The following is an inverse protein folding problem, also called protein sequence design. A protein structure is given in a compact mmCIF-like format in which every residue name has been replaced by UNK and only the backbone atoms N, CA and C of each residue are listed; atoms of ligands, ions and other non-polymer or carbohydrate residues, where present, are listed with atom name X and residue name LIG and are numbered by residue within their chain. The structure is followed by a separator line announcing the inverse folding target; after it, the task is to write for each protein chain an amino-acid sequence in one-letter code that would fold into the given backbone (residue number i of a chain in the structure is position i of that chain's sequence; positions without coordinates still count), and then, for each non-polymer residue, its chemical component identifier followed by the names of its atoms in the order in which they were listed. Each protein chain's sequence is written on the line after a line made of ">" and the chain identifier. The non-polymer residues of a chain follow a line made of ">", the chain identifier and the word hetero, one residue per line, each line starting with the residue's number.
data_IF_274176788455
#
_entry.id   IF_274176788455
#
_cell.length_a   1.000
_cell.length_b   1.000
_cell.length_c   1.000
_cell.angle_alpha   90.00
_cell.angle_beta   90.00
_cell.angle_gamma   90.00
#
_symmetry.space_group_name_H-M   'P 1'
#
loop_
_entity.id
_entity.type
_entity.pdbx_description
1 polymer ?
#
# COMPACT_ATOMS: atom_id res chain seq x y z
N UNK A 1 -0.86 -1.12 15.73
CA UNK A 1 -2.06 -1.50 16.47
C UNK A 1 -3.27 -1.95 15.37
N UNK A 2 -4.02 -2.56 15.66
CA UNK A 2 -5.24 -2.66 14.73
C UNK A 2 -5.79 -0.91 14.22
N UNK A 3 -5.82 -0.85 12.84
CA UNK A 3 -6.33 0.54 12.72
C UNK A 3 -5.36 1.61 12.69
N UNK A 4 -4.12 1.80 12.94
CA UNK A 4 -3.23 2.78 12.61
C UNK A 4 -2.76 2.35 11.35
N UNK A 5 -2.62 3.72 11.24
CA UNK A 5 -2.12 4.21 9.80
C UNK A 5 -0.41 4.38 9.65
N UNK A 6 0.68 3.36 9.59
CA UNK A 6 1.77 3.08 9.78
C UNK A 6 2.75 3.38 8.21
N UNK A 7 3.35 4.72 7.41
CA UNK A 7 4.40 4.97 7.10
C UNK A 7 5.34 4.08 7.09
N UNK A 8 6.21 3.46 6.17
CA UNK A 8 7.78 2.72 6.13
C UNK A 8 8.48 3.83 4.90
N UNK A 9 9.27 4.79 5.30
CA UNK A 9 10.01 5.42 5.06
C UNK A 9 11.19 5.15 4.88
N UNK A 10 11.71 5.60 3.61
CA UNK A 10 13.70 4.74 3.35
C UNK A 10 13.98 4.74 1.95
N UNK A 11 15.67 4.62 1.63
CA UNK A 11 15.57 5.29 0.24
C UNK A 11 15.37 3.70 -0.47
N UNK A 12 15.57 3.70 -2.33
CA UNK A 12 15.37 2.77 -3.16
C UNK A 12 16.54 1.51 -2.41
N UNK A 13 16.43 0.47 -2.35
CA UNK A 13 16.72 -0.64 -1.95
C UNK A 13 17.33 -0.72 -0.18
N UNK A 14 16.37 0.10 0.51
CA UNK A 14 16.71 -0.37 2.13
C UNK A 14 15.61 -1.16 2.27
N UNK A 15 14.84 -2.20 1.48
CA UNK A 15 14.65 -3.22 1.99
C UNK A 15 13.02 -3.12 2.17
N UNK A 16 12.13 -1.91 2.35
CA UNK A 16 10.68 -1.95 2.01
C UNK A 16 9.50 -3.07 1.30
N UNK A 17 10.38 -2.84 -0.09
CA UNK A 17 9.66 -4.11 -0.30
C UNK A 17 10.14 -5.37 -0.67
N UNK A 18 10.86 -5.74 0.05
CA UNK A 18 11.31 -6.84 0.77
C UNK A 18 11.11 -7.42 2.18
N UNK A 19 10.65 -6.53 2.69
CA UNK A 19 9.88 -6.21 4.18
C UNK A 19 8.34 -6.82 3.81
N UNK A 20 7.61 -6.11 2.88
CA UNK A 20 6.32 -6.23 2.48
C UNK A 20 6.42 -7.82 1.68
N UNK A 21 7.54 -8.49 0.54
CA UNK A 21 7.20 -9.92 0.32
C UNK A 21 7.24 -10.94 1.31
N UNK A 22 8.22 -11.11 2.74
CA UNK A 22 8.15 -11.49 3.91
C UNK A 22 6.44 -11.20 4.24
N UNK A 23 6.16 -10.54 4.60
CA UNK A 23 4.83 -9.89 5.15
C UNK A 23 3.70 -10.59 4.31
N UNK A 24 3.54 -10.90 2.79
CA UNK A 24 3.01 -11.49 2.00
C UNK A 24 3.39 -12.91 1.88
N UNK A 25 3.99 -13.48 2.60
CA UNK A 25 4.58 -14.60 2.31
C UNK A 25 5.25 -15.15 0.95
N UNK A 26 5.77 -14.16 0.18
CA UNK A 26 6.50 -14.26 -1.08
C UNK A 26 7.81 -15.01 -0.99
N UNK A 27 8.74 -13.95 -0.17
CA UNK A 27 9.85 -14.66 0.53
C UNK A 27 9.57 -15.09 1.70
N UNK A 28 10.11 -16.22 1.63
CA UNK A 28 9.87 -17.52 3.17
C UNK A 28 10.99 -17.28 3.54
N UNK A 29 12.52 -17.14 3.29
CA UNK A 29 13.90 -17.15 3.20
C UNK A 29 14.56 -15.95 4.58
N UNK A 30 13.84 -16.05 5.84
CA UNK A 30 13.72 -14.62 6.19
C UNK A 30 14.41 -15.47 7.58
N UNK A 31 15.36 -15.04 8.72
CA UNK A 31 15.73 -14.99 9.74
C UNK A 31 14.79 -14.05 10.81
N UNK A 32 14.25 -14.47 12.22
CA UNK A 32 13.50 -14.24 13.20
C UNK A 32 11.78 -14.49 13.52
N UNK A 33 11.37 -14.03 13.27
CA UNK A 33 9.47 -14.14 13.84
C UNK A 33 8.67 -13.10 13.22
N UNK A 34 7.74 -13.03 12.45
CA UNK A 34 6.63 -12.13 12.03
C UNK A 34 5.51 -12.79 13.19
N UNK A 35 4.59 -11.94 13.30
CA UNK A 35 3.21 -12.20 13.44
C UNK A 35 1.96 -11.68 13.01
N UNK A 36 1.02 -11.69 12.73
CA UNK A 36 -0.38 -11.06 12.26
C UNK A 36 -0.99 -11.65 13.40
N UNK A 37 -2.18 -10.76 14.00
CA UNK A 37 -3.12 -11.10 15.19
C UNK A 37 -2.65 -12.14 16.07
N UNK A 38 -1.42 -12.26 16.16
CA UNK A 38 -1.18 -12.81 17.57
C UNK A 38 -0.18 -14.09 16.61
N UNK A 39 -0.25 -14.68 15.66
CA UNK A 39 -0.19 -15.95 15.36
C UNK A 39 1.17 -16.10 14.39
N UNK A 40 1.95 -16.69 14.73
CA UNK A 40 3.47 -16.49 13.98
C UNK A 40 3.11 -16.98 12.05
N UNK A 41 3.09 -16.28 11.38
CA UNK A 41 3.05 -16.89 9.81
C UNK A 41 3.64 -17.79 9.63
N UNK A 42 4.49 -18.25 9.86
CA UNK A 42 5.12 -19.44 9.53
C UNK A 42 4.49 -20.74 9.74
N UNK A 43 3.27 -20.68 10.82
CA UNK A 43 2.56 -21.73 11.29
C UNK A 43 1.09 -21.98 10.13
N UNK A 44 0.72 -20.56 10.35
CA UNK A 44 -0.70 -20.39 9.41
C UNK A 44 -0.47 -19.33 7.99
N UNK A 45 -1.43 -19.57 6.91
CA UNK A 45 -0.77 -18.75 6.12
C UNK A 45 -2.64 -17.78 6.00
N UNK A 46 -3.34 -18.44 6.86
CA UNK A 46 -4.98 -17.84 7.18
C UNK A 46 -4.47 -16.42 7.33
N UNK A 47 -3.95 -15.73 7.96
CA UNK A 47 -3.93 -13.91 8.10
C UNK A 47 -3.55 -13.74 6.81
N UNK A 48 -3.10 -14.00 5.36
CA UNK A 48 -3.16 -13.48 4.37
C UNK A 48 -4.67 -13.08 3.37
N UNK A 49 -5.82 -13.91 4.30
CA UNK A 49 -6.86 -13.24 4.05
C UNK A 49 -7.56 -12.34 4.54
N UNK A 50 -6.68 -11.66 5.38
CA UNK A 50 -7.34 -10.40 6.12
C UNK A 50 -6.16 -9.44 5.19
N UNK A 51 -5.50 -9.57 4.24
CA UNK A 51 -4.57 -8.88 3.90
C UNK A 51 -4.94 -8.20 2.24
N UNK A 52 -5.07 -6.84 1.81
CA UNK A 52 -5.65 -6.16 1.02
C UNK A 52 -4.04 -5.88 0.39
N UNK A 53 -3.24 -5.80 -0.82
CA UNK A 53 -2.17 -5.71 -1.33
C UNK A 53 -2.05 -4.63 -2.61
N UNK A 54 -1.60 -3.76 -2.61
CA UNK A 54 -1.77 -2.93 -3.91
C UNK A 54 0.23 -2.76 -4.19
N UNK A 55 0.28 -3.22 -5.61
CA UNK A 55 1.88 -3.48 -5.48
C UNK A 55 2.41 -1.89 -6.42
N UNK A 56 3.71 -1.70 -6.53
CA UNK A 56 4.36 -0.72 -7.02
C UNK A 56 3.80 -0.53 -8.54
N UNK A 57 4.37 -1.33 -8.74
CA UNK A 57 3.58 -1.15 -10.55
C UNK A 57 3.01 -2.89 -11.04
N UNK A 58 1.81 -2.21 -10.96
CA UNK A 58 0.47 -3.18 -11.36
C UNK A 58 1.23 -3.78 -13.17
N UNK A 59 1.64 -4.74 -12.94
CA UNK A 59 1.89 -5.25 -14.82
C UNK A 59 1.03 -5.21 -15.73
N UNK A 60 0.68 -4.28 -16.32
CA UNK A 60 -0.30 -4.80 -17.53
C UNK A 60 0.16 -4.41 -18.70
N UNK A 61 0.14 -5.35 -19.52
CA UNK A 61 0.41 -4.62 -21.29
C UNK A 61 -0.93 -3.07 -21.54
N UNK A 62 -0.67 -2.64 -22.40
CA UNK A 62 -1.92 -1.87 -22.42
C UNK A 62 -3.01 -2.06 -23.44
N UNK A 63 -2.43 -3.58 -24.27
CA UNK A 63 -3.35 -4.22 -24.30
C UNK A 63 -4.48 -5.33 -24.22
N UNK A 64 -3.99 -5.55 -23.09
CA UNK A 64 -4.26 -6.34 -22.17
C UNK A 64 -6.23 -5.92 -21.94
N UNK A 65 -7.21 -7.31 -22.50
CA UNK A 65 -8.36 -7.10 -22.22
C UNK A 65 -9.33 -7.03 -21.65
N UNK A 66 -8.86 -6.88 -20.23
CA UNK A 66 -9.83 -6.84 -18.79
C UNK A 66 -10.48 -5.36 -18.71
N UNK A 67 -11.53 -5.56 -18.71
CA UNK A 67 -12.31 -4.20 -17.91
C UNK A 67 -12.08 -4.20 -16.45
N UNK A 68 -12.53 -2.95 -16.45
CA UNK A 68 -12.23 -2.28 -14.68
C UNK A 68 -13.16 -3.78 -13.66
N UNK A 69 -14.16 -4.53 -13.64
CA UNK A 69 -15.01 -5.21 -13.55
C UNK A 69 -13.99 -6.78 -12.95
N UNK A 70 -13.52 -6.81 -14.68
CA UNK A 70 -12.48 -8.15 -14.49
C UNK A 70 -11.92 -8.12 -13.70
N UNK A 71 -10.86 -7.07 -13.14
CA UNK A 71 -9.79 -7.04 -12.32
C UNK A 71 -9.91 -7.13 -11.24
N UNK A 72 -11.06 -6.61 -10.64
CA UNK A 72 -11.32 -6.28 -9.70
C UNK A 72 -12.07 -7.36 -9.10
N UNK A 73 -12.95 -8.30 -10.03
CA UNK A 73 -13.24 -9.81 -9.86
C UNK A 73 -12.29 -10.72 -9.34
N UNK A 74 -10.58 -10.60 -10.13
CA UNK A 74 -9.39 -11.56 -9.85
C UNK A 74 -8.89 -11.10 -8.35
N UNK A 75 -9.59 -10.28 -7.84
CA UNK A 75 -9.71 -10.25 -5.95
C UNK A 75 -10.56 -10.66 -5.39
N UNK A 76 -11.97 -11.16 -6.02
CA UNK A 76 -12.64 -12.23 -5.10
C UNK A 76 -12.09 -13.79 -5.11
N UNK A 77 -12.42 -14.02 -3.37
CA UNK A 77 -12.17 -15.72 -2.97
C UNK A 77 -13.50 -16.65 -3.52
N UNK A 78 -14.36 -15.36 -3.54
CA UNK A 78 -15.55 -16.82 -3.87
C UNK A 78 -16.49 -15.72 -5.19
N UNK A 79 -16.98 -16.57 -5.79
CA UNK A 79 -17.72 -16.01 -7.02
C UNK A 79 -19.03 -15.94 -6.92
N UNK A 80 -19.73 -16.16 -5.59
CA UNK A 80 -20.90 -15.60 -5.57
C UNK A 80 -20.97 -14.28 -4.58
N UNK A 81 -20.09 -13.95 -4.48
CA UNK A 81 -19.44 -12.25 -3.98
C UNK A 81 -19.30 -11.24 -4.51
N UNK A 82 -20.06 -11.71 -5.67
CA UNK A 82 -19.95 -10.14 -7.10
C UNK A 82 -20.87 -8.98 -6.60
N UNK A 83 -22.01 -8.99 -5.75
CA UNK A 83 -22.58 -7.91 -6.04
C UNK A 83 -21.18 -6.98 -4.62
N UNK A 84 -20.16 -7.62 -3.96
CA UNK A 84 -19.19 -6.99 -3.42
C UNK A 84 -18.45 -5.68 -4.42
N UNK A 85 -18.29 -6.41 -5.69
CA UNK A 85 -18.09 -5.73 -6.88
C UNK A 85 -19.01 -3.87 -6.92
N UNK A 86 -19.59 -3.99 -7.02
CA UNK A 86 -20.36 -3.30 -7.60
C UNK A 86 -20.38 -1.94 -6.09
N UNK A 87 -20.59 -2.18 -4.93
CA UNK A 87 -20.34 -1.87 -3.67
C UNK A 87 -19.07 -1.18 -3.72
N UNK A 88 -17.80 -1.78 -3.86
CA UNK A 88 -16.53 -1.22 -3.74
C UNK A 88 -15.98 -0.05 -5.01
N UNK A 89 -16.77 -0.49 -6.29
CA UNK A 89 -16.65 0.35 -7.18
C UNK A 89 -17.11 1.79 -7.28
N UNK A 90 -18.65 1.61 -6.59
CA UNK A 90 -19.22 2.89 -6.15
C UNK A 90 -18.60 3.73 -5.18
N UNK A 91 -17.83 2.94 -3.52
CA UNK A 91 -17.04 3.29 -2.61
C UNK A 91 -15.95 3.93 -3.45
N UNK A 92 -15.30 3.56 -4.12
CA UNK A 92 -13.83 4.22 -4.77
C UNK A 92 -14.37 4.81 -6.36
N UNK A 93 -15.71 5.41 -6.45
CA UNK A 93 -15.88 6.46 -7.27
C UNK A 93 -15.51 6.08 -8.48
N UNK A 94 -15.68 4.35 -9.00
CA UNK A 94 -14.93 4.46 -10.34
C UNK A 94 -16.18 3.15 -11.08
N UNK A 95 -17.48 3.34 -10.67
CA UNK A 95 -18.50 2.54 -11.01
C UNK A 95 -18.96 2.39 -12.22
N UNK A 96 -18.81 4.05 -12.91
CA UNK A 96 -19.03 4.29 -14.13
C UNK A 96 -18.12 3.52 -15.32
N UNK A 97 -16.64 3.19 -15.20
CA UNK A 97 -15.55 2.98 -15.61
C UNK A 97 -16.09 1.38 -15.81
N UNK A 98 -16.54 0.54 -14.46
CA UNK A 98 -16.51 -1.18 -14.62
C UNK A 98 -16.25 -1.74 -16.11
N UNK A 99 -16.96 -1.45 -17.13
CA UNK A 99 -17.13 -2.20 -18.41
C UNK A 99 -15.74 -1.10 -19.31
N UNK A 100 -14.88 -0.33 -19.12
CA UNK A 100 -14.40 0.12 -19.50
C UNK A 100 -12.84 -0.62 -19.70
N UNK A 101 -12.09 -0.73 -20.48
CA UNK A 101 -10.70 -1.84 -20.63
C UNK A 101 -9.47 -1.07 -19.37
N UNK A 102 -9.02 -1.92 -18.77
CA UNK A 102 -8.23 -1.18 -18.04
C UNK A 102 -6.92 0.03 -18.97
N UNK A 103 -6.52 -0.42 -19.62
CA UNK A 103 -5.65 0.38 -20.35
C UNK A 103 -5.93 1.28 -21.18
N UNK A 104 -7.03 1.82 -21.02
CA UNK A 104 -7.63 2.99 -21.18
C UNK A 104 -7.93 4.07 -20.37
N UNK A 105 -7.65 3.49 -18.60
CA UNK A 105 -7.96 4.19 -17.41
C UNK A 105 -6.59 5.45 -17.18
N UNK A 106 -6.81 6.11 -16.81
CA UNK A 106 -5.42 7.23 -16.43
C UNK A 106 -5.08 6.65 -15.06
N UNK A 107 -3.77 6.60 -15.07
CA UNK A 107 -3.12 6.41 -13.81
C UNK A 107 -3.79 6.53 -12.45
N UNK A 108 -4.29 7.60 -12.21
CA UNK A 108 -5.18 7.49 -10.99
C UNK A 108 -6.39 7.00 -10.78
N UNK A 109 -7.04 6.73 -11.90
CA UNK A 109 -8.34 6.01 -11.65
C UNK A 109 -8.00 4.19 -12.21
N UNK A 110 -6.64 4.04 -12.74
CA UNK A 110 -5.87 2.37 -12.70
C UNK A 110 -5.64 1.99 -11.19
N UNK A 111 -5.26 3.52 -10.53
CA UNK A 111 -4.78 3.16 -9.25
C UNK A 111 -5.81 2.73 -8.12
N UNK A 112 -6.86 3.32 -8.42
CA UNK A 112 -8.26 3.26 -7.67
C UNK A 112 -8.65 1.75 -8.18
N UNK A 113 -8.23 1.15 -9.15
CA UNK A 113 -8.67 -0.13 -9.79
C UNK A 113 -8.54 -1.07 -8.78
N UNK A 114 -7.06 -1.11 -8.99
CA UNK A 114 -6.17 -1.91 -7.52
C UNK A 114 -6.35 -2.06 -6.76
N UNK A 115 -6.55 -0.39 -5.87
CA UNK A 115 -7.57 -0.69 -4.62
C UNK A 115 -8.82 -1.37 -4.53
N UNK A 116 -9.44 -0.90 -5.42
CA UNK A 116 -10.61 -1.83 -5.60
C UNK A 116 -10.46 -3.39 -5.25
N UNK A 117 -9.75 -3.94 -6.29
CA UNK A 117 -9.40 -5.31 -6.09
C UNK A 117 -8.57 -5.54 -4.47
N UNK A 118 -7.85 -5.35 -4.19
CA UNK A 118 -7.38 -4.65 -3.20
C UNK A 118 -8.17 -5.50 -1.92
N UNK A 119 -9.23 -4.34 -1.60
CA UNK A 119 -10.31 -4.20 -0.94
C UNK A 119 -11.12 -5.04 -1.09
N UNK A 120 -11.67 -5.88 -1.94
CA UNK A 120 -13.38 -6.55 -2.69
C UNK A 120 -13.68 -7.36 -1.67
N UNK A 121 -12.75 -7.86 -0.56
CA UNK A 121 -12.82 -9.11 0.48
C UNK A 121 -12.90 -7.97 1.66
N UNK A 122 -13.13 -7.27 1.57
CA UNK A 122 -13.18 -6.31 3.29
C UNK A 122 -11.74 -6.49 4.25
N UNK A 123 -10.75 -6.32 3.65
CA UNK A 123 -9.55 -7.19 4.56
C UNK A 123 -9.34 -5.97 5.64
N UNK A 124 -8.80 -6.10 7.01
CA UNK A 124 -8.41 -6.11 7.57
C UNK A 124 -6.85 -5.20 7.81
N UNK A 125 -6.54 -5.59 6.73
CA UNK A 125 -4.74 -5.10 6.87
C UNK A 125 -4.99 -4.54 5.36
N UNK A 126 -4.12 -3.18 4.73
CA UNK A 126 -4.12 -2.73 3.26
C UNK A 126 -2.51 -2.35 3.34
N UNK A 127 -2.01 -3.18 2.38
CA UNK A 127 -0.69 -3.00 2.26
C UNK A 127 -0.66 -1.92 1.08
N UNK A 128 0.33 -1.29 0.93
CA UNK A 128 0.51 -0.32 -0.67
C UNK A 128 2.51 -0.31 -0.65
N UNK A 129 2.33 -0.84 -1.31
CA UNK A 129 3.79 -0.29 -1.70
C UNK A 129 4.23 0.42 -2.98
N UNK A 130 4.45 1.67 -2.57
CA UNK A 130 4.68 3.32 -3.52
C UNK A 130 3.49 3.62 -4.37
N UNK A 131 2.37 3.71 -4.03
CA UNK A 131 1.10 3.60 -4.74
C UNK A 131 1.03 5.06 -5.80
N UNK A 132 1.62 5.85 -5.47
CA UNK A 132 1.21 7.22 -6.20
C UNK A 132 2.20 7.20 -7.22
N UNK A 133 3.07 6.47 -7.62
CA UNK A 133 4.48 7.11 -8.69
C UNK A 133 4.12 7.20 -10.29
N UNK A 134 4.28 8.29 -10.53
CA UNK A 134 3.85 8.18 -11.85
C UNK A 134 2.42 8.49 -12.02
N UNK A 135 1.38 9.43 -11.25
CA UNK A 135 0.09 9.89 -10.85
C UNK A 135 0.33 11.28 -10.67
N UNK A 136 -0.70 11.89 -11.66
CA UNK A 136 -0.93 13.51 -11.40
C UNK A 136 -1.23 13.88 -10.14
N UNK A 137 -0.92 15.11 -9.88
CA UNK A 137 -1.48 15.91 -8.19
C UNK A 137 -2.64 15.68 -8.17
N UNK A 138 -3.97 15.92 -8.94
CA UNK A 138 -5.26 15.88 -8.45
C UNK A 138 -5.49 14.92 -8.14
N UNK A 139 -5.11 13.42 -8.90
CA UNK A 139 -5.29 11.94 -8.30
C UNK A 139 -4.90 11.67 -7.17
N UNK A 140 -3.47 12.06 -7.07
CA UNK A 140 -3.30 11.91 -5.55
C UNK A 140 -3.71 12.00 -4.42
N UNK A 141 -3.96 13.20 -4.50
CA UNK A 141 -4.87 14.00 -3.83
C UNK A 141 -6.11 13.53 -3.21
N UNK A 142 -7.12 12.50 -4.17
CA UNK A 142 -8.23 11.64 -4.27
C UNK A 142 -7.84 10.70 -3.45
N UNK A 143 -6.93 10.35 -3.87
CA UNK A 143 -6.23 8.99 -3.41
C UNK A 143 -6.11 8.70 -2.10
N UNK A 144 -5.13 10.12 -1.30
CA UNK A 144 -4.84 10.04 -0.09
C UNK A 144 -6.50 10.63 0.85
N UNK A 145 -7.36 10.92 0.18
CA UNK A 145 -8.37 11.54 0.95
C UNK A 145 -9.46 9.78 0.95
N UNK A 146 -9.11 9.09 0.04
CA UNK A 146 -9.37 7.87 0.09
C UNK A 146 -9.18 6.28 1.06
N UNK A 147 -7.69 6.71 1.41
CA UNK A 147 -6.78 6.21 2.34
C UNK A 147 -6.97 6.67 3.73
N UNK A 148 -7.50 7.92 3.95
CA UNK A 148 -8.08 8.72 5.20
C UNK A 148 -9.53 7.95 5.61
N UNK A 149 -10.32 7.71 4.53
CA UNK A 149 -11.99 7.19 5.03
C UNK A 149 -11.88 6.35 5.16
N UNK A 150 -10.79 4.69 4.57
CA UNK A 150 -10.56 3.80 4.57
C UNK A 150 -10.15 3.72 6.13
N UNK A 151 -9.13 4.26 6.93
CA UNK A 151 -8.34 4.14 8.25
C UNK A 151 -9.26 4.68 9.36
N UNK A 152 -9.55 5.99 8.70
CA UNK A 152 -10.26 6.34 9.87
C UNK A 152 -12.09 5.80 10.06
N UNK A 153 -12.97 5.53 8.82
CA UNK A 153 -14.53 5.19 9.07
C UNK A 153 -14.67 3.89 9.04
N UNK A 154 -13.49 2.94 8.19
CA UNK A 154 -13.82 1.53 8.03
C UNK A 154 -12.65 0.55 9.23
N UNK A 155 -11.57 1.67 9.98
CA UNK A 155 -10.36 1.16 10.80
C UNK A 155 -9.93 0.11 10.44
N UNK A 156 -9.37 0.23 9.21
CA UNK A 156 -8.43 -0.47 8.37
C UNK A 156 -7.08 -0.39 8.67
N UNK A 157 -6.09 -1.05 9.12
CA UNK A 157 -4.90 -0.73 9.44
C UNK A 157 -4.24 -0.27 7.71
N UNK A 158 -3.34 0.94 7.69
CA UNK A 158 -2.80 0.63 6.13
C UNK A 158 -1.33 0.76 6.55
N UNK A 159 -0.27 -0.05 5.89
CA UNK A 159 1.08 -0.11 6.09
C UNK A 159 1.67 0.69 4.34
N UNK A 160 1.99 1.23 4.81
CA UNK A 160 2.08 2.10 3.33
C UNK A 160 4.06 2.57 3.03
N UNK A 161 4.46 1.70 2.26
CA UNK A 161 5.45 2.53 1.48
C UNK A 161 5.84 3.61 1.17
N UNK A 162 6.72 4.83 1.10
CA UNK A 162 6.63 5.96 0.51
C UNK A 162 8.21 6.87 0.92
N UNK A 163 8.25 7.63 -0.53
CA UNK A 163 9.40 8.81 -0.01
C UNK A 163 8.67 10.11 -0.35
N UNK A 164 7.60 10.20 -0.22
CA UNK A 164 7.08 11.54 -0.17
C UNK A 164 6.87 11.47 1.51
N UNK A 165 7.48 12.13 2.33
CA UNK A 165 7.52 12.82 3.24
C UNK A 165 6.78 13.62 4.05
N UNK A 166 5.73 14.62 3.13
CA UNK A 166 4.81 15.46 3.58
C UNK A 166 3.58 14.99 3.66
N UNK A 167 3.47 13.78 2.89
CA UNK A 167 2.37 12.97 2.68
C UNK A 167 2.22 11.94 4.00
N UNK A 168 3.45 11.24 4.32
CA UNK A 168 3.26 10.53 5.26
C UNK A 168 3.21 11.18 6.54
N UNK A 169 3.70 12.54 6.77
CA UNK A 169 3.32 13.66 8.12
C UNK A 169 1.66 13.45 8.33
N UNK A 170 1.12 13.67 7.03
CA UNK A 170 0.15 14.26 6.94
C UNK A 170 -1.05 13.00 7.22
N UNK A 171 -0.51 11.93 6.99
CA UNK A 171 -1.58 10.66 6.67
C UNK A 171 -1.33 9.51 7.82
N UNK A 172 -0.19 9.21 8.62
CA UNK A 172 0.29 8.14 9.20
C UNK A 172 0.23 8.99 10.25
N UNK A 173 0.16 8.17 11.90
CA UNK A 173 0.28 7.93 13.23
C UNK A 173 1.60 7.34 13.06
N UNK A 174 1.85 6.70 12.83
CA UNK A 174 3.24 6.03 13.02
C UNK A 174 3.90 5.87 12.15
N UNK A 175 5.50 6.01 12.28
CA UNK A 175 6.75 5.99 10.99
C UNK A 175 7.53 4.46 11.31
N UNK A 176 7.96 4.37 10.07
CA UNK A 176 9.29 3.43 10.45
C UNK A 176 10.12 3.42 9.30
N UNK A 177 11.38 4.25 9.85
CA UNK A 177 12.27 4.43 8.95
C UNK A 177 13.43 3.29 8.90
N UNK A 178 13.56 2.62 7.62
CA UNK A 178 14.42 1.41 7.51
C UNK A 178 15.45 2.30 6.02
N UNK A 179 16.82 1.82 6.12
CA UNK A 179 18.26 2.01 5.29
C UNK A 179 18.70 0.53 5.63
N UNK A 180 17.92 -0.34 5.29
CA UNK A 180 18.65 -1.69 5.75
C UNK A 180 18.62 -2.52 6.63
N UNK A 181 18.32 -1.96 7.99
CA UNK A 181 17.75 -1.58 9.32
C UNK A 181 17.14 -0.61 9.46
N UNK A 182 16.31 -1.11 10.69
CA UNK A 182 15.57 -0.69 11.00
C UNK A 182 16.52 0.72 12.21
N UNK A 183 15.89 2.07 11.61
CA UNK A 183 16.97 3.13 12.46
C UNK A 183 15.42 3.60 13.68
N UNK A 184 14.25 4.24 12.89
CA UNK A 184 13.14 4.68 13.79
C UNK A 184 12.14 3.57 13.45
N UNK A 185 11.85 3.87 14.87
CA UNK A 185 10.00 3.18 15.18
C UNK A 185 9.05 3.79 15.81
N UNK A 186 8.28 4.69 15.35
CA UNK A 186 7.37 5.55 16.91
C UNK A 186 6.29 6.50 16.02
N UNK A 187 5.79 7.22 16.88
CA UNK A 187 4.56 8.10 16.29
C UNK A 187 5.10 9.24 15.64
N UNK A 188 4.72 9.10 14.37
CA UNK A 188 4.74 10.63 13.35
C UNK A 188 5.13 11.40 14.24
N UNK A 189 4.53 12.04 14.62
CA UNK A 189 4.79 13.30 15.34
C UNK A 189 5.91 13.08 15.92
N UNK A 190 6.53 12.21 16.80
CA UNK A 190 7.86 12.03 17.19
C UNK A 190 9.20 11.99 16.27
N UNK A 191 8.90 11.36 15.41
CA UNK A 191 9.50 11.70 14.07
C UNK A 191 9.92 12.97 13.40
N UNK A 192 8.61 13.81 13.35
CA UNK A 192 9.19 14.84 12.27
C UNK A 192 9.15 15.97 13.25
N UNK A 193 9.24 16.22 14.49
CA UNK A 193 10.12 17.05 15.19
C UNK A 193 11.11 16.77 15.80
N UNK A 194 11.95 15.65 15.46
CA UNK A 194 13.21 15.42 15.74
C UNK A 194 13.82 15.67 14.69
N UNK A 195 14.57 17.01 14.29
CA UNK A 195 15.82 17.76 13.33
C UNK A 195 16.65 16.32 12.95
N UNK A 196 16.93 15.62 13.83
CA UNK A 196 18.07 15.30 13.82
C UNK A 196 17.93 13.74 13.13
N UNK A 197 16.48 12.90 13.53
CA UNK A 197 15.54 11.80 12.79
C UNK A 197 15.75 12.34 11.74
N UNK A 198 14.95 13.51 11.04
CA UNK A 198 14.68 13.76 9.70
C UNK A 198 15.57 13.99 8.62
N UNK A 199 16.94 14.79 9.53
CA UNK A 199 18.75 14.97 8.85
C UNK A 199 19.41 13.49 8.50
N UNK A 200 19.08 12.67 9.17
CA UNK A 200 19.67 11.52 9.39
C UNK A 200 18.89 10.64 7.99
N UNK A 201 17.52 10.40 7.80
CA UNK A 201 16.94 10.09 6.70
C UNK A 201 16.94 11.14 5.22
N UNK A 202 17.23 12.18 5.47
CA UNK A 202 17.71 12.97 4.15
C UNK A 202 18.83 12.33 4.08
N UNK A 203 20.22 12.75 4.63
CA UNK A 203 21.52 12.05 4.55
C UNK A 203 21.65 10.25 3.78
N UNK A 204 20.55 9.62 4.10
CA UNK A 204 20.49 8.38 4.05
C UNK A 204 20.02 8.32 2.47
N UNK A 205 19.20 9.23 2.09
CA UNK A 205 18.61 9.23 0.60
C UNK A 205 19.52 10.01 0.08
N UNK A 206 19.82 11.03 0.35
CA UNK A 206 21.17 11.44 -0.59
C UNK A 206 22.04 10.67 -1.13
N UNK A 207 22.57 10.01 -0.55
CA UNK A 207 23.68 9.26 -0.59
C UNK A 207 23.60 7.95 -1.90
N UNK A 208 22.32 7.73 -1.71
CA UNK A 208 21.86 6.93 -3.38
C UNK A 208 21.91 7.91 -4.89
N UNK A 209 21.79 8.73 -4.36
CA UNK A 209 21.87 9.47 -5.89
C UNK A 209 23.07 9.98 -6.40
N UNK A 210 23.86 9.52 -5.81
CA UNK A 210 25.63 9.55 -5.40
C UNK A 210 26.16 8.28 -6.39
N UNK A 211 25.52 7.10 -6.30
CA UNK A 211 25.66 6.29 -6.36
C UNK A 211 25.03 5.62 -7.85
N UNK A 212 24.25 6.64 -8.64
CA UNK A 212 23.86 5.80 -9.83
C UNK A 212 24.21 7.14 -10.81
N UNK A 213 25.54 7.64 -10.68
CA UNK A 213 26.07 8.24 -11.59
C UNK A 213 27.91 7.23 -12.23
#
# INVERSE_FOLDING_TARGET
>A
NQGDFLGIIGPNGAGKSTLFDVMLNLNTKYQGTLKFFGEDIKKSKKYLEEIGYVPQKPIFEKNFPATVNDVVRMGLRKESDENKIDKILQQLWIHELSNRRIGELSGGQLQRVFIAKALVNSPKILILDEPVTGIDQQSIELFYSILRELNSKQKITIIWSSHDLDAVNKLANHVACLNRTLFFHGMSEKFFSDDKLVKQYSEASMQEHMHHH
#
